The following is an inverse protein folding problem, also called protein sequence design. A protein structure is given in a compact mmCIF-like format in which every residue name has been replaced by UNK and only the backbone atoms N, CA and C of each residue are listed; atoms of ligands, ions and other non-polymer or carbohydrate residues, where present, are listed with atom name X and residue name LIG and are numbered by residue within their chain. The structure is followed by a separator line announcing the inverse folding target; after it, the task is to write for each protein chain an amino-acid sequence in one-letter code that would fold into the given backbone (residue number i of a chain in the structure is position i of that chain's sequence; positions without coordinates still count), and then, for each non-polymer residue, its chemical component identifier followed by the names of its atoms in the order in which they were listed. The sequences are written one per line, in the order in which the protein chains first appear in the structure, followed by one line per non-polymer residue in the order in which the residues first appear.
data_IF_669457515951
#
_entry.id   IF_669457515951
#
_cell.length_a   1.000
_cell.length_b   1.000
_cell.length_c   1.000
_cell.angle_alpha   90.00
_cell.angle_beta   90.00
_cell.angle_gamma   90.00
#
_symmetry.space_group_name_H-M   'P 1'
#
loop_
_entity.id
_entity.type
_entity.pdbx_description
1 polymer ?
#
# COMPACT_ATOMS: atom_id res chain seq x y z
N UNK A 1 -44.01 19.55 22.24
CA UNK A 1 -44.93 19.16 20.90
C UNK A 1 -45.01 17.78 20.46
N UNK A 2 -46.26 16.98 20.64
CA UNK A 2 -46.48 15.65 20.64
C UNK A 2 -46.59 15.31 18.91
N UNK A 3 -46.33 14.65 18.56
CA UNK A 3 -47.02 13.49 17.31
C UNK A 3 -45.81 12.72 16.90
N UNK A 4 -45.99 11.17 17.46
CA UNK A 4 -46.98 10.29 16.93
C UNK A 4 -46.49 10.04 15.28
N UNK A 5 -45.71 9.12 14.95
CA UNK A 5 -45.96 7.67 14.05
C UNK A 5 -47.25 7.77 12.82
N UNK A 6 -46.13 7.16 11.94
CA UNK A 6 -47.22 5.99 10.80
C UNK A 6 -46.47 5.30 9.90
N UNK A 7 -45.95 4.25 10.48
CA UNK A 7 -45.37 3.14 8.80
C UNK A 7 -46.87 3.29 7.67
N UNK A 8 -46.87 3.24 6.22
CA UNK A 8 -47.11 1.90 5.72
C UNK A 8 -45.70 1.12 4.79
N UNK A 9 -45.96 0.06 4.09
CA UNK A 9 -47.33 -1.18 4.05
C UNK A 9 -46.38 -1.92 3.34
N UNK A 10 -46.53 -3.08 2.85
CA UNK A 10 -46.53 -4.54 2.28
C UNK A 10 -47.55 -4.14 1.11
N UNK A 11 -46.65 -4.51 -0.27
CA UNK A 11 -47.62 -4.86 -1.17
C UNK A 11 -47.14 -6.31 -1.73
N UNK A 12 -47.61 -7.36 -1.94
CA UNK A 12 -47.14 -8.39 -2.40
C UNK A 12 -47.66 -8.20 -4.02
N UNK A 13 -47.42 -8.66 -5.04
CA UNK A 13 -47.82 -9.34 -6.28
C UNK A 13 -47.25 -9.96 -6.80
N UNK A 14 -47.37 -11.43 -6.93
CA UNK A 14 -46.14 -12.50 -7.79
C UNK A 14 -46.51 -12.62 -9.39
N UNK A 15 -45.79 -13.00 -10.27
CA UNK A 15 -45.98 -13.21 -11.59
C UNK A 15 -45.35 -15.10 -11.46
N UNK A 16 -46.01 -15.75 -11.79
CA UNK A 16 -45.36 -17.33 -12.31
C UNK A 16 -45.69 -17.68 -13.54
N UNK A 17 -44.75 -17.89 -13.84
CA UNK A 17 -44.43 -18.60 -15.85
C UNK A 17 -43.85 -19.94 -15.33
N UNK A 18 -44.47 -20.44 -15.90
CA UNK A 18 -44.06 -22.23 -16.35
C UNK A 18 -43.13 -22.19 -17.19
N UNK A 19 -42.00 -23.60 -17.33
CA UNK A 19 -41.23 -23.42 -18.20
C UNK A 19 -40.40 -25.27 -18.04
N UNK A 20 -41.38 -26.46 -18.53
CA UNK A 20 -41.04 -27.24 -18.54
C UNK A 20 -39.82 -27.88 -19.73
N UNK A 21 -38.75 -28.46 -20.12
CA UNK A 21 -38.50 -28.65 -21.37
C UNK A 21 -37.38 -29.80 -21.07
N UNK A 22 -37.58 -30.66 -21.05
CA UNK A 22 -36.67 -32.00 -20.83
C UNK A 22 -36.23 -32.22 -22.32
N UNK A 23 -35.24 -32.80 -22.73
CA UNK A 23 -34.67 -33.48 -24.33
C UNK A 23 -32.98 -33.74 -24.21
N UNK A 24 -32.60 -35.39 -23.26
CA UNK A 24 -31.49 -35.54 -24.30
C UNK A 24 -31.85 -36.52 -25.14
N UNK A 25 -31.05 -37.10 -26.69
CA UNK A 25 -30.25 -38.45 -26.25
C UNK A 25 -29.01 -38.74 -27.53
N UNK A 26 -28.24 -38.80 -26.87
CA UNK A 26 -26.89 -39.28 -27.59
C UNK A 26 -27.90 -41.10 -28.30
N UNK A 27 -26.98 -41.10 -29.29
CA UNK A 27 -26.42 -41.88 -29.70
C UNK A 27 -25.20 -41.82 -30.45
N UNK A 28 -23.96 -42.41 -31.34
CA UNK A 28 -23.13 -43.99 -31.22
C UNK A 28 -21.78 -43.77 -31.18
N UNK A 29 -20.57 -44.71 -30.74
CA UNK A 29 -19.24 -45.02 -30.76
C UNK A 29 -18.73 -45.63 -32.20
N UNK A 30 -17.47 -45.70 -32.07
CA UNK A 30 -16.42 -47.01 -32.84
C UNK A 30 -15.35 -47.05 -32.76
N UNK A 31 -15.27 -48.12 -31.93
CA UNK A 31 -13.71 -48.59 -32.11
C UNK A 31 -13.24 -49.52 -33.13
N UNK A 32 -11.61 -48.90 -33.45
CA UNK A 32 -10.54 -49.81 -32.84
C UNK A 32 -9.25 -49.95 -33.31
N UNK A 33 -8.36 -50.20 -32.81
CA UNK A 33 -6.98 -50.78 -33.19
C UNK A 33 -6.09 -51.04 -33.95
N UNK A 34 -4.98 -51.62 -34.37
CA UNK A 34 -4.11 -52.23 -33.61
C UNK A 34 -2.60 -52.10 -34.23
N UNK A 35 -1.49 -52.48 -32.95
CA UNK A 35 -0.42 -52.99 -32.98
C UNK A 35 0.32 -52.09 -34.22
N UNK A 36 1.60 -51.58 -33.63
CA UNK A 36 3.17 -52.69 -33.51
C UNK A 36 4.52 -52.47 -33.49
N UNK A 37 5.83 -52.42 -33.22
CA UNK A 37 6.99 -51.43 -32.99
C UNK A 37 8.06 -51.14 -34.23
N UNK A 38 9.31 -51.32 -33.43
CA UNK A 38 10.11 -49.92 -33.79
C UNK A 38 11.21 -50.15 -34.49
N UNK A 39 12.58 -49.66 -34.03
CA UNK A 39 12.97 -47.85 -34.01
C UNK A 39 14.18 -47.49 -35.01
N UNK A 40 14.16 -46.07 -35.39
CA UNK A 40 15.39 -45.41 -35.53
C UNK A 40 15.96 -44.49 -35.07
N UNK A 41 16.85 -44.22 -34.62
CA UNK A 41 18.09 -43.55 -33.79
C UNK A 41 17.73 -42.00 -34.33
N UNK A 42 17.04 -41.26 -33.38
CA UNK A 42 17.43 -39.68 -34.01
C UNK A 42 18.02 -39.05 -32.65
N UNK A 43 18.95 -38.71 -32.09
CA UNK A 43 19.43 -37.90 -30.67
C UNK A 43 19.16 -36.36 -31.08
N UNK A 44 18.58 -36.02 -29.49
CA UNK A 44 18.11 -34.63 -29.59
C UNK A 44 19.32 -33.68 -29.14
N UNK A 45 20.17 -32.89 -30.11
CA UNK A 45 20.89 -32.15 -29.48
C UNK A 45 20.47 -31.40 -28.24
N UNK A 46 21.50 -31.45 -27.37
CA UNK A 46 21.34 -30.41 -26.17
C UNK A 46 21.25 -29.14 -26.38
N UNK A 47 20.12 -28.43 -26.65
CA UNK A 47 20.47 -27.05 -26.73
C UNK A 47 20.20 -26.45 -25.41
N UNK A 48 21.40 -26.09 -24.63
CA UNK A 48 21.93 -25.25 -23.90
C UNK A 48 21.41 -24.08 -24.25
N UNK A 49 19.85 -23.30 -23.92
CA UNK A 49 19.01 -22.34 -23.89
C UNK A 49 19.70 -21.95 -22.13
N UNK A 50 19.56 -19.92 -22.93
CA UNK A 50 20.49 -19.46 -21.80
C UNK A 50 19.23 -19.23 -20.71
N UNK A 51 19.92 -19.35 -19.23
CA UNK A 51 19.39 -18.84 -17.85
C UNK A 51 18.28 -17.89 -18.21
N UNK A 52 17.15 -18.30 -17.90
CA UNK A 52 16.35 -17.30 -17.45
C UNK A 52 14.76 -17.03 -16.28
N UNK A 53 15.30 -16.38 -15.86
CA UNK A 53 14.49 -15.79 -14.19
C UNK A 53 14.32 -16.71 -13.43
N UNK A 54 13.96 -16.97 -12.09
CA UNK A 54 14.02 -18.12 -11.14
C UNK A 54 12.92 -16.50 -10.54
N UNK A 55 11.60 -16.29 -11.01
CA UNK A 55 10.55 -15.76 -10.75
C UNK A 55 9.41 -17.19 -10.00
N UNK A 56 9.71 -17.04 -8.70
CA UNK A 56 8.84 -17.97 -8.05
C UNK A 56 7.09 -17.64 -8.16
N UNK A 57 6.93 -18.50 -8.87
CA UNK A 57 5.30 -18.05 -9.00
C UNK A 57 4.62 -18.70 -7.73
N UNK A 58 3.82 -17.55 -7.38
CA UNK A 58 2.62 -17.46 -6.18
C UNK A 58 1.78 -18.16 -6.69
N UNK A 59 0.82 -18.60 -5.73
CA UNK A 59 -0.37 -19.33 -5.88
C UNK A 59 -1.28 -18.24 -4.90
N UNK A 60 -2.54 -17.74 -5.49
CA UNK A 60 -3.64 -17.27 -4.06
C UNK A 60 -4.12 -18.27 -3.73
N UNK A 61 -4.56 -18.61 -2.37
CA UNK A 61 -5.46 -19.23 -1.14
C UNK A 61 -6.55 -19.67 -2.19
N UNK A 62 -7.32 -20.26 -1.76
CA UNK A 62 -8.87 -20.33 -2.19
C UNK A 62 -9.75 -19.48 -1.10
N UNK A 63 -9.65 -19.74 0.12
CA UNK A 63 -9.85 -19.35 1.46
C UNK A 63 -9.06 -18.76 2.35
N UNK A 64 -9.70 -17.71 2.71
CA UNK A 64 -8.70 -17.38 4.04
C UNK A 64 -9.07 -16.36 5.42
N UNK A 65 -8.39 -16.40 6.78
CA UNK A 65 -8.76 -16.08 7.77
C UNK A 65 -8.39 -14.41 7.96
N UNK A 66 -9.58 -13.34 7.91
CA UNK A 66 -8.73 -11.81 8.30
C UNK A 66 -9.30 -11.51 9.78
N UNK A 67 -7.56 -10.95 9.89
CA UNK A 67 -8.19 -10.84 11.77
C UNK A 67 -7.91 -8.99 11.50
N UNK A 68 -7.96 -8.91 13.05
CA UNK A 68 -8.10 -7.15 13.12
C UNK A 68 -6.55 -7.15 13.74
N UNK A 69 -6.64 -5.94 13.34
CA UNK A 69 -5.36 -5.03 14.12
C UNK A 69 -5.56 -4.17 14.91
N UNK A 70 -4.72 -3.63 15.77
CA UNK A 70 -4.91 -2.49 16.94
C UNK A 70 -4.73 -1.04 16.49
N UNK A 71 -5.05 -0.65 18.12
CA UNK A 71 -4.84 1.03 17.74
C UNK A 71 -3.24 1.84 17.72
N UNK A 72 -3.21 2.85 16.83
CA UNK A 72 -1.34 2.97 16.41
C UNK A 72 -1.05 4.06 17.25
N UNK A 73 0.33 4.48 17.51
CA UNK A 73 0.97 4.61 17.64
C UNK A 73 1.68 6.33 16.78
N UNK A 74 2.18 7.23 17.30
CA UNK A 74 2.05 8.36 16.52
C UNK A 74 3.65 8.88 16.69
N UNK A 75 4.49 9.87 15.85
CA UNK A 75 5.43 10.45 15.73
C UNK A 75 5.50 11.40 16.39
N UNK A 76 6.71 11.51 17.65
CA UNK A 76 6.96 12.64 18.54
C UNK A 76 7.91 13.10 18.32
N UNK A 77 8.07 14.91 17.30
CA UNK A 77 8.91 15.48 16.63
C UNK A 77 9.58 16.21 18.13
N UNK A 78 8.82 16.14 19.10
CA UNK A 78 9.51 16.98 20.25
C UNK A 78 10.35 16.05 21.01
N UNK A 79 10.30 14.63 20.94
CA UNK A 79 11.33 13.79 21.49
C UNK A 79 12.52 13.39 21.00
N UNK A 80 12.41 13.38 19.79
CA UNK A 80 13.66 13.11 18.87
C UNK A 80 14.51 13.56 18.68
N UNK A 81 15.04 14.82 18.87
CA UNK A 81 16.15 15.63 19.38
C UNK A 81 17.31 15.03 20.39
N UNK A 82 16.58 14.55 21.58
CA UNK A 82 16.93 13.75 22.78
C UNK A 82 17.85 12.25 21.98
N UNK A 83 17.09 11.91 21.23
CA UNK A 83 17.03 10.41 20.50
C UNK A 83 17.79 9.90 19.73
N UNK A 84 18.01 11.05 18.48
CA UNK A 84 18.66 11.14 17.71
C UNK A 84 19.80 12.13 17.26
N UNK A 85 20.62 11.32 17.07
CA UNK A 85 22.21 12.23 17.08
C UNK A 85 21.77 13.71 16.06
N UNK A 86 22.53 14.25 16.23
CA UNK A 86 22.65 15.61 15.34
C UNK A 86 21.57 16.31 15.29
N UNK A 87 20.39 16.08 15.69
CA UNK A 87 19.21 16.56 16.22
C UNK A 87 19.30 17.84 17.31
N UNK A 88 19.91 17.96 18.00
CA UNK A 88 20.34 18.48 19.18
C UNK A 88 20.21 20.16 19.41
N UNK A 89 20.87 20.52 18.04
CA UNK A 89 20.66 21.69 18.38
C UNK A 89 20.25 22.61 17.14
N UNK A 90 19.45 23.68 16.76
CA UNK A 90 18.84 24.18 15.72
C UNK A 90 19.30 24.95 14.86
N UNK A 91 19.01 25.16 13.59
CA UNK A 91 18.01 24.94 12.92
C UNK A 91 18.35 23.38 12.60
N UNK A 92 17.09 22.62 12.90
CA UNK A 92 17.22 21.10 12.58
C UNK A 92 16.03 20.40 11.64
N UNK A 93 15.85 19.63 10.92
CA UNK A 93 15.20 19.19 9.86
C UNK A 93 15.06 17.63 9.75
N UNK A 94 14.04 16.81 9.72
CA UNK A 94 13.86 15.43 10.03
C UNK A 94 12.70 14.92 9.22
N UNK A 95 12.54 13.48 9.52
CA UNK A 95 11.48 12.86 8.95
C UNK A 95 11.24 12.02 10.25
N UNK A 96 10.12 12.15 11.35
CA UNK A 96 9.98 11.55 12.39
C UNK A 96 9.39 10.34 12.23
N UNK A 97 9.55 9.45 12.99
CA UNK A 97 8.58 7.67 13.02
C UNK A 97 8.20 7.57 14.20
N UNK A 98 6.95 7.05 14.32
CA UNK A 98 6.36 6.22 15.86
C UNK A 98 7.62 5.55 16.71
N UNK A 99 8.55 4.90 16.22
CA UNK A 99 9.27 4.12 16.52
C UNK A 99 10.46 4.85 17.22
N UNK A 100 11.01 6.70 16.94
CA UNK A 100 11.45 7.39 17.19
C UNK A 100 13.11 6.85 16.99
N UNK A 101 13.45 6.37 15.97
CA UNK A 101 14.69 5.91 15.25
C UNK A 101 15.06 6.59 14.20
N UNK A 102 16.47 6.66 14.18
CA UNK A 102 17.12 7.73 13.00
C UNK A 102 16.89 6.70 11.72
N UNK A 103 15.87 6.29 11.10
CA UNK A 103 15.78 5.83 9.64
C UNK A 103 14.20 6.21 9.14
N UNK A 104 14.01 5.58 7.62
CA UNK A 104 13.02 5.70 7.14
C UNK A 104 12.85 3.98 6.24
N UNK A 105 11.87 3.97 6.38
CA UNK A 105 11.22 2.56 5.97
C UNK A 105 10.05 2.76 4.97
N UNK A 106 9.34 2.23 4.17
CA UNK A 106 8.37 2.14 2.94
C UNK A 106 7.59 0.87 3.26
N UNK A 107 6.62 0.84 4.10
CA UNK A 107 5.56 1.56 4.26
C UNK A 107 5.79 1.91 5.84
N UNK A 108 6.11 3.17 6.73
CA UNK A 108 5.98 3.59 8.06
C UNK A 108 5.23 4.34 7.93
N UNK A 109 4.66 4.64 9.43
CA UNK A 109 3.67 5.88 9.69
C UNK A 109 4.81 7.55 10.22
N UNK A 110 5.45 8.29 9.69
CA UNK A 110 5.71 9.43 9.91
C UNK A 110 5.57 10.78 9.23
N UNK A 111 6.20 11.85 10.24
CA UNK A 111 5.74 12.87 9.88
C UNK A 111 6.61 13.86 10.18
N UNK A 112 6.65 15.63 9.38
CA UNK A 112 7.99 16.14 8.58
C UNK A 112 7.74 16.87 10.45
N UNK A 113 9.27 16.82 10.89
CA UNK A 113 9.54 17.83 11.91
C UNK A 113 11.14 18.48 11.51
N UNK A 114 10.37 19.86 12.05
CA UNK A 114 11.10 21.23 11.61
C UNK A 114 11.91 21.87 13.63
N UNK A 115 12.56 22.08 13.59
CA UNK A 115 13.09 22.75 14.55
C UNK A 115 13.82 24.00 14.40
N UNK A 116 13.52 25.55 15.21
CA UNK A 116 14.51 26.56 15.19
C UNK A 116 13.43 27.21 14.12
N UNK A 117 13.11 26.96 13.21
CA UNK A 117 12.19 28.11 12.13
C UNK A 117 11.42 28.89 12.75
N UNK A 118 10.84 29.67 11.54
CA UNK A 118 10.20 31.16 12.33
C UNK A 118 8.97 30.45 12.23
N UNK A 119 7.45 30.46 13.37
CA UNK A 119 6.39 30.24 13.03
C UNK A 119 5.57 31.32 11.95
N UNK A 120 6.10 31.73 11.47
CA UNK A 120 5.35 33.07 10.84
C UNK A 120 5.39 32.74 9.29
N UNK A 121 6.62 32.52 8.73
CA UNK A 121 7.05 32.11 7.41
C UNK A 121 7.10 30.71 6.89
N UNK A 122 6.71 30.17 5.83
CA UNK A 122 7.01 29.23 5.09
C UNK A 122 8.22 28.59 5.34
N UNK A 123 8.68 27.23 5.31
CA UNK A 123 9.72 26.76 5.15
C UNK A 123 9.99 25.71 3.79
N UNK A 124 10.71 26.21 3.06
CA UNK A 124 11.02 25.24 2.13
C UNK A 124 11.75 23.97 2.60
N UNK A 125 11.21 22.79 1.95
CA UNK A 125 11.92 21.56 2.38
C UNK A 125 11.89 20.78 1.51
N UNK A 126 13.01 20.30 1.09
CA UNK A 126 14.06 19.33 -0.14
C UNK A 126 14.48 18.66 0.01
N UNK A 127 13.64 17.02 -0.64
CA UNK A 127 14.15 15.41 -0.40
C UNK A 127 15.15 15.19 -1.30
N UNK A 128 16.56 14.37 -1.36
CA UNK A 128 16.80 13.77 -2.20
C UNK A 128 16.87 12.97 -2.16
N UNK A 129 16.19 11.92 -3.21
CA UNK A 129 16.15 10.45 -3.44
C UNK A 129 16.78 9.72 -4.26
N UNK A 130 18.10 9.52 -4.59
CA UNK A 130 18.90 8.72 -5.29
C UNK A 130 19.67 9.64 -6.74
N UNK A 131 19.44 11.24 -6.44
CA UNK A 131 20.00 11.53 -7.07
C UNK A 131 18.85 12.84 -7.66
N UNK A 132 17.24 12.81 -7.38
CA UNK A 132 16.43 12.86 -7.59
C UNK A 132 16.39 14.14 -6.54
N UNK A 133 15.52 15.26 -6.78
CA UNK A 133 15.74 16.38 -6.15
C UNK A 133 14.23 16.68 -5.86
N UNK A 134 13.44 15.92 -4.78
CA UNK A 134 11.82 16.69 -4.63
C UNK A 134 11.69 18.30 -3.57
N UNK A 135 10.72 18.78 -3.83
CA UNK A 135 10.94 20.06 -3.05
C UNK A 135 9.15 20.31 -2.74
N UNK A 136 8.94 20.72 -1.24
CA UNK A 136 7.49 21.11 -1.17
C UNK A 136 7.96 22.00 0.09
N UNK A 137 6.78 22.87 0.26
CA UNK A 137 6.66 23.81 1.00
C UNK A 137 6.23 23.30 2.19
N UNK A 138 6.44 23.82 3.67
CA UNK A 138 5.96 23.35 5.29
C UNK A 138 5.52 25.25 5.51
N UNK A 139 4.08 24.92 5.85
CA UNK A 139 3.24 26.62 5.92
C UNK A 139 3.12 25.86 7.62
N UNK A 140 3.65 26.84 8.44
CA UNK A 140 3.21 26.60 9.97
C UNK A 140 1.90 27.66 9.88
N UNK A 141 0.86 26.65 11.05
CA UNK A 141 -0.37 27.22 11.48
C UNK A 141 -0.59 27.37 12.84
N UNK A 142 -1.03 27.86 13.32
CA UNK A 142 -1.63 28.25 14.75
C UNK A 142 -2.47 26.97 15.34
N UNK A 143 -3.23 26.30 14.34
CA UNK A 143 -3.60 25.17 14.66
C UNK A 143 -3.53 23.82 15.67
N UNK A 144 -3.33 23.67 16.07
CA UNK A 144 -3.41 21.96 17.06
C UNK A 144 -2.81 21.08 15.94
N UNK A 145 -2.21 20.28 16.41
CA UNK A 145 -1.96 18.84 15.57
C UNK A 145 -2.90 18.13 16.13
N UNK A 146 -3.70 16.76 15.11
CA UNK A 146 -4.48 16.58 15.75
C UNK A 146 -4.72 14.85 15.34
N UNK A 147 -3.91 14.66 14.09
CA UNK A 147 -3.82 13.36 13.54
C UNK A 147 -5.39 12.98 12.74
N UNK A 148 -6.76 13.48 12.84
CA UNK A 148 -7.64 13.49 12.47
C UNK A 148 -7.45 13.01 11.24
N UNK A 149 -6.53 13.58 10.13
CA UNK A 149 -6.51 13.46 8.53
C UNK A 149 -5.29 13.12 8.33
N UNK A 150 -4.85 11.97 7.87
CA UNK A 150 -3.49 11.43 7.10
C UNK A 150 -3.05 12.28 6.19
N UNK A 151 -1.86 12.85 5.81
CA UNK A 151 -1.31 13.99 4.74
C UNK A 151 -1.19 12.29 3.60
N UNK A 152 -1.19 12.58 2.30
CA UNK A 152 -1.18 11.96 1.46
C UNK A 152 -0.05 11.29 1.49
N UNK A 153 0.35 9.90 0.87
CA UNK A 153 1.28 8.98 1.25
C UNK A 153 2.37 9.62 0.56
N UNK A 154 2.23 10.23 -0.31
CA UNK A 154 3.60 10.72 -1.22
C UNK A 154 3.91 12.37 -1.25
N UNK A 155 3.59 12.74 0.11
CA UNK A 155 3.56 14.45 0.44
C UNK A 155 4.59 15.06 0.28
N UNK A 156 6.25 14.18 0.42
CA UNK A 156 7.37 15.32 0.38
C UNK A 156 7.59 15.35 -0.67
N UNK A 157 7.35 14.54 -1.86
CA UNK A 157 7.79 14.52 -3.18
C UNK A 157 6.73 15.01 -4.76
N UNK A 158 5.71 15.98 -4.20
CA UNK A 158 4.51 15.72 -4.73
C UNK A 158 4.63 17.68 -4.84
N UNK A 159 5.64 18.47 -4.27
CA UNK A 159 5.54 19.60 -4.15
C UNK A 159 3.92 20.31 -3.44
N UNK A 160 3.18 19.65 -3.16
CA UNK A 160 2.11 19.96 -2.19
C UNK A 160 2.54 20.50 -1.14
N UNK A 161 1.55 22.06 -0.60
CA UNK A 161 2.47 22.23 0.93
C UNK A 161 2.05 21.65 1.89
N UNK A 162 2.46 21.36 2.95
CA UNK A 162 2.61 20.51 3.97
C UNK A 162 2.11 21.32 5.12
N UNK A 163 0.96 21.24 5.82
CA UNK A 163 0.91 22.20 7.25
C UNK A 163 2.14 21.66 8.21
N UNK A 164 2.39 22.27 9.12
CA UNK A 164 3.12 22.32 10.11
C UNK A 164 2.59 22.85 11.47
N UNK A 165 2.31 22.08 12.69
CA UNK A 165 1.82 22.64 14.00
C UNK A 165 2.98 22.75 14.94
N UNK A 166 2.84 23.85 15.62
CA UNK A 166 3.64 23.97 16.61
C UNK A 166 3.54 22.94 18.30
N UNK A 167 4.69 22.34 18.17
CA UNK A 167 4.72 20.97 19.49
C UNK A 167 5.04 21.61 20.82
N UNK A 168 5.31 22.58 21.04
CA UNK A 168 6.48 23.85 21.81
C UNK A 168 7.93 23.64 21.35
N UNK A 169 8.55 24.45 22.16
CA UNK A 169 10.13 24.39 22.45
C UNK A 169 10.65 24.83 20.48
N UNK A 170 10.12 25.34 20.21
CA UNK A 170 10.51 25.69 18.55
C UNK A 170 10.63 24.78 17.38
N UNK A 171 9.52 23.78 17.92
CA UNK A 171 9.54 22.39 17.36
C UNK A 171 8.02 22.49 16.33
N UNK A 172 7.96 22.35 15.34
CA UNK A 172 7.39 22.31 14.21
C UNK A 172 6.90 21.09 13.74
N UNK A 173 6.04 20.28 13.50
CA UNK A 173 5.36 18.56 13.22
C UNK A 173 4.57 18.81 12.14
N UNK A 174 4.64 18.43 11.27
CA UNK A 174 3.21 18.10 9.60
C UNK A 174 2.56 17.12 11.04
N UNK A 175 0.83 17.32 10.10
CA UNK A 175 0.29 15.65 10.61
C UNK A 175 0.95 14.34 9.34
N UNK A 176 0.37 13.43 10.56
CA UNK A 176 1.28 12.32 10.17
C UNK A 176 0.37 11.59 8.56
N UNK A 177 1.55 10.65 7.98
CA UNK A 177 1.39 9.82 6.68
C UNK A 177 2.00 8.75 6.71
N UNK A 178 1.52 7.53 5.81
CA UNK A 178 2.31 6.36 5.21
C UNK A 178 3.34 6.75 4.39
N UNK A 179 4.97 6.84 4.61
CA UNK A 179 5.67 6.98 3.92
C UNK A 179 5.97 5.89 2.48
N UNK A 180 5.42 6.69 1.66
CA UNK A 180 5.01 5.82 0.35
C UNK A 180 5.23 6.91 -0.92
N UNK A 181 6.59 7.14 -0.80
CA UNK A 181 7.08 7.77 -2.17
C UNK A 181 6.80 7.35 -3.40
N UNK A 182 7.02 7.95 -4.52
CA UNK A 182 6.56 7.79 -6.03
C UNK A 182 7.56 6.56 -6.43
N UNK A 183 6.87 5.97 -7.26
CA UNK A 183 7.84 4.49 -7.74
C UNK A 183 9.37 4.90 -8.05
N UNK A 184 9.15 5.86 -8.90
CA UNK A 184 10.83 6.56 -9.21
C UNK A 184 11.90 6.73 -8.22
N UNK A 185 11.43 7.53 -7.21
CA UNK A 185 11.52 7.98 -5.91
C UNK A 185 12.30 6.64 -4.97
N UNK A 186 11.15 5.51 -4.82
CA UNK A 186 11.45 4.23 -3.96
C UNK A 186 12.50 3.74 -4.82
N UNK A 187 12.65 3.60 -5.82
CA UNK A 187 13.74 2.69 -6.33
C UNK A 187 15.25 3.11 -6.22
N UNK A 188 14.81 4.87 -6.39
CA UNK A 188 15.98 5.06 -6.42
C UNK A 188 16.81 5.48 -4.52
N UNK A 189 15.79 5.66 -4.14
CA UNK A 189 15.96 5.26 -2.45
C UNK A 189 16.87 3.84 -1.95
N UNK A 190 16.04 3.13 -2.71
CA UNK A 190 15.89 2.12 -2.40
C UNK A 190 17.58 1.34 -3.30
N UNK A 191 18.46 1.88 -4.12
CA UNK A 191 19.60 1.96 -4.39
C UNK A 191 20.77 2.64 -3.51
N UNK A 192 20.40 3.72 -3.31
CA UNK A 192 21.44 4.87 -2.74
C UNK A 192 21.26 4.29 -1.21
N UNK A 193 20.11 4.00 -0.52
CA UNK A 193 20.15 3.53 0.80
C UNK A 193 19.98 4.40 1.80
N UNK A 194 20.12 5.78 1.83
CA UNK A 194 19.85 7.04 2.03
C UNK A 194 18.63 7.88 1.56
N UNK A 195 17.90 8.60 2.33
CA UNK A 195 17.40 9.98 2.22
C UNK A 195 18.04 10.77 3.02
N UNK A 196 18.52 12.49 1.28
CA UNK A 196 19.00 13.59 2.52
C UNK A 196 17.55 14.33 2.39
N UNK A 197 17.35 15.23 3.55
CA UNK A 197 16.45 15.96 3.82
C UNK A 197 17.02 17.51 4.01
N UNK A 198 17.05 18.41 3.65
CA UNK A 198 17.14 19.48 4.02
C UNK A 198 15.71 21.07 3.90
N UNK A 199 16.15 22.19 4.65
CA UNK A 199 15.11 22.75 4.84
C UNK A 199 15.94 24.07 5.23
N UNK A 200 14.90 24.94 4.34
CA UNK A 200 15.52 26.51 4.08
C UNK A 200 14.63 27.40 4.29
N UNK A 201 14.60 28.50 5.52
CA UNK A 201 13.70 29.46 5.49
C UNK A 201 14.67 30.59 5.68
N UNK A 202 14.98 31.69 4.40
CA UNK A 202 15.25 33.11 4.58
C UNK A 202 16.80 32.02 4.46
N UNK A 203 18.00 32.96 5.61
CA UNK A 203 19.08 32.49 5.90
C UNK A 203 19.29 30.95 5.98
N UNK A 204 18.35 30.70 7.45
CA UNK A 204 18.25 29.48 8.15
C UNK A 204 18.15 28.81 6.84
N UNK A 205 19.29 27.18 7.07
CA UNK A 205 19.36 26.06 6.61
C UNK A 205 20.01 25.14 7.55
N UNK A 206 18.67 23.98 7.23
CA UNK A 206 19.20 22.53 8.03
C UNK A 206 19.44 21.35 7.41
N UNK A 207 20.12 20.43 7.66
CA UNK A 207 19.61 19.28 6.77
C UNK A 207 20.49 17.88 7.81
N UNK A 208 19.52 16.74 6.87
CA UNK A 208 20.00 15.66 7.79
C UNK A 208 19.50 14.49 6.91
N UNK A 209 20.07 13.15 6.59
CA UNK A 209 20.29 12.19 6.07
C UNK A 209 19.96 10.86 7.37
N UNK A 210 18.32 10.18 6.53
CA UNK A 210 17.96 9.12 7.16
C UNK A 210 18.06 8.17 6.50
N UNK A 211 19.17 7.20 6.98
CA UNK A 211 19.37 5.65 6.45
C UNK A 211 17.71 4.99 6.02
N UNK A 212 17.97 4.63 4.52
CA UNK A 212 16.56 3.78 3.75
C UNK A 212 16.73 2.44 4.52
N UNK A 213 15.90 1.97 5.52
CA UNK A 213 15.47 0.09 4.90
C UNK A 213 14.28 0.02 4.06
N UNK A 214 14.72 -1.16 3.55
CA UNK A 214 13.73 -1.93 3.09
C UNK A 214 12.75 -3.03 3.54
N UNK A 215 11.84 -2.40 3.46
CA UNK A 215 10.41 -3.93 4.29
C UNK A 215 11.32 -5.41 3.92
N UNK A 216 11.23 -5.69 5.32
CA UNK A 216 11.56 -7.20 5.58
C UNK A 216 10.67 -8.21 5.98
N UNK A 217 9.42 -7.59 5.97
CA UNK A 217 8.20 -8.48 6.43
C UNK A 217 6.94 -8.26 5.08
N UNK A 218 6.47 -9.16 4.88
CA UNK A 218 5.51 -9.64 3.29
C UNK A 218 4.36 -9.02 3.85
N UNK A 219 3.81 -8.25 3.28
CA UNK A 219 2.57 -7.51 3.79
C UNK A 219 1.49 -6.44 2.66
N UNK A 220 0.60 -6.08 2.63
CA UNK A 220 -0.37 -5.09 1.89
C UNK A 220 -1.21 -4.62 2.69
N UNK A 221 -1.45 -3.33 2.36
CA UNK A 221 -2.13 -2.00 2.58
C UNK A 221 -2.84 -1.18 1.73
N UNK A 222 -4.21 -0.31 1.94
CA UNK A 222 -4.13 0.87 1.69
C UNK A 222 -3.47 1.79 1.45
N UNK A 223 -3.14 2.51 0.16
CA UNK A 223 -2.13 3.39 0.27
C UNK A 223 -2.63 4.77 1.08
N UNK A 224 -3.93 5.32 0.64
CA UNK A 224 -4.39 6.13 1.59
C UNK A 224 -5.99 5.66 2.08
N UNK A 225 -6.17 6.29 2.58
CA UNK A 225 -7.91 5.75 3.07
C UNK A 225 -9.01 6.50 2.19
N UNK A 226 -9.91 5.11 1.34
CA UNK A 226 -10.74 5.66 0.17
C UNK A 226 -10.05 5.20 -1.47
N UNK A 227 -8.67 5.12 -1.00
CA UNK A 227 -8.06 4.99 -2.08
C UNK A 227 -8.50 3.59 -2.89
N UNK A 228 -8.36 3.56 -4.66
CA UNK A 228 -8.33 2.30 -5.35
C UNK A 228 -6.55 1.55 -5.28
N UNK A 229 -5.99 2.19 -4.31
CA UNK A 229 -4.56 1.70 -4.72
C UNK A 229 -3.98 1.07 -3.68
N UNK A 230 -3.95 -0.03 -3.75
CA UNK A 230 -3.17 -0.87 -3.12
C UNK A 230 -1.45 -0.92 -2.46
N UNK A 231 -0.81 -0.76 -1.78
CA UNK A 231 0.70 -1.31 -1.06
C UNK A 231 0.89 -2.31 -1.04
N UNK A 232 1.83 -2.96 -1.83
CA UNK A 232 2.48 -4.98 -1.58
C UNK A 232 3.95 -4.07 -1.34
N UNK A 233 4.03 -4.95 -0.04
CA UNK A 233 5.78 -4.91 -0.07
C UNK A 233 6.22 -6.17 1.02
N UNK A 234 7.62 -6.16 1.17
CA UNK A 234 8.53 -7.04 1.43
C UNK A 234 8.77 -8.45 1.10
N UNK A 235 8.40 -8.60 -0.19
CA UNK A 235 8.39 -10.10 -1.07
C UNK A 235 9.99 -9.46 -1.61
N UNK A 236 10.61 -10.53 -2.27
CA UNK A 236 11.50 -10.65 -2.74
C UNK A 236 11.61 -9.70 -3.74
N UNK A 237 12.14 -8.94 -4.05
CA UNK A 237 12.49 -8.19 -5.65
C UNK A 237 12.74 -9.68 -7.24
N UNK A 238 11.77 -9.28 -7.92
CA UNK A 238 11.62 -10.41 -9.25
C UNK A 238 10.74 -11.29 -8.65
N UNK A 239 9.90 -11.13 -7.53
CA UNK A 239 9.07 -12.09 -7.16
C UNK A 239 6.92 -11.79 -7.87
N UNK A 240 6.92 -12.83 -8.71
CA UNK A 240 5.42 -12.32 -9.25
C UNK A 240 4.50 -12.84 -8.52
N UNK A 241 3.17 -11.76 -8.32
CA UNK A 241 2.63 -11.62 -7.41
C UNK A 241 1.15 -11.74 -7.47
N UNK A 242 0.09 -13.23 -7.54
CA UNK A 242 -0.80 -12.29 -8.01
C UNK A 242 -1.35 -11.91 -7.31
N UNK A 243 -2.36 -10.44 -7.44
CA UNK A 243 -3.58 -9.80 -6.43
C UNK A 243 -4.64 -10.26 -6.83
N UNK A 244 -5.87 -11.13 -5.99
CA UNK A 244 -6.92 -11.37 -5.82
C UNK A 244 -8.04 -10.88 -5.45
N UNK A 245 -9.36 -11.03 -5.94
CA UNK A 245 -10.32 -10.41 -5.05
C UNK A 245 -10.79 -11.19 -4.10
N UNK A 246 -11.78 -10.87 -3.10
CA UNK A 246 -11.68 -11.94 -2.11
C UNK A 246 -13.32 -11.43 -1.55
N UNK A 247 -14.32 -12.24 -1.66
CA UNK A 247 -15.71 -11.98 -0.50
C UNK A 247 -15.76 -12.35 0.59
N UNK A 248 -15.47 -11.73 1.29
CA UNK A 248 -15.66 -11.70 2.96
C UNK A 248 -16.92 -11.93 3.44
N UNK A 249 -17.32 -13.14 4.11
CA UNK A 249 -18.44 -13.28 4.88
C UNK A 249 -18.51 -12.64 5.92
N UNK A 250 -19.70 -11.76 5.90
CA UNK A 250 -20.21 -10.95 7.07
C UNK A 250 -20.73 -11.67 8.26
N UNK A 251 -20.91 -12.96 8.22
CA UNK A 251 -20.90 -13.83 9.44
C UNK A 251 -19.81 -14.80 10.40
N UNK A 252 -18.34 -14.68 9.38
CA UNK A 252 -16.92 -15.07 9.78
C UNK A 252 -15.88 -14.23 9.18
N UNK A 253 -15.18 -14.84 9.85
CA UNK A 253 -13.54 -14.17 10.03
C UNK A 253 -12.97 -14.38 8.35
N UNK A 254 -13.74 -14.96 7.76
CA UNK A 254 -13.43 -15.90 6.30
C UNK A 254 -14.00 -14.75 4.94
N UNK A 255 -12.87 -15.07 4.32
CA UNK A 255 -13.26 -14.61 2.56
C UNK A 255 -12.36 -15.85 1.96
N UNK A 256 -13.54 -15.63 0.65
CA UNK A 256 -13.38 -17.04 -0.37
C UNK A 256 -12.40 -16.22 -1.79
N UNK A 257 -11.60 -16.46 -2.35
CA UNK A 257 -11.39 -16.04 -3.52
C UNK A 257 -12.21 -16.17 -4.50
N UNK A 258 -12.84 -14.90 -5.08
CA UNK A 258 -13.23 -14.77 -6.49
C UNK A 258 -12.70 -15.22 -7.97
N UNK A 259 -11.86 -14.12 -7.92
CA UNK A 259 -10.71 -14.48 -8.79
C UNK A 259 -9.47 -13.99 -8.46
N UNK A 260 -8.41 -13.78 -9.59
CA UNK A 260 -7.10 -13.46 -9.92
C UNK A 260 -7.52 -11.48 -10.58
N UNK A 261 -7.16 -10.56 -10.60
CA UNK A 261 -7.46 -9.37 -10.85
C UNK A 261 -6.02 -8.83 -11.30
N UNK A 262 -4.92 -9.16 -10.61
CA UNK A 262 -3.57 -9.02 -11.51
C UNK A 262 -2.80 -9.96 -10.97
N UNK A 263 -1.34 -8.76 -11.26
CA UNK A 263 -0.20 -9.21 -10.94
C UNK A 263 0.80 -8.38 -11.08
N UNK A 264 1.59 -8.29 -10.07
CA UNK A 264 2.95 -7.70 -9.00
C UNK A 264 4.27 -8.18 -9.32
N UNK A 265 4.97 -7.13 -10.50
CA UNK A 265 6.49 -7.82 -10.05
C UNK A 265 7.01 -6.95 -9.11
N UNK A 266 7.76 -7.78 -7.85
CA UNK A 266 8.24 -7.28 -7.14
C UNK A 266 9.20 -5.73 -7.42
N UNK A 267 9.87 -5.08 -7.38
CA UNK A 267 10.76 -4.27 -7.48
C UNK A 267 12.23 -4.17 -6.74
N UNK A 268 13.01 -3.36 -6.64
CA UNK A 268 14.23 -3.44 -5.67
C UNK A 268 14.01 -3.04 -4.45
N UNK A 269 13.28 -2.21 -4.59
CA UNK A 269 12.53 -1.21 -3.14
C UNK A 269 12.02 -2.34 -2.48
N UNK A 270 11.76 -3.39 -2.98
CA UNK A 270 10.33 -4.61 -2.44
C UNK A 270 9.49 -3.87 -2.06
N UNK A 271 8.87 -2.97 -3.23
CA UNK A 271 7.35 -1.74 -2.55
C UNK A 271 6.84 -1.97 -3.78
N UNK A 272 6.03 -2.24 -4.16
CA UNK A 272 4.97 -2.27 -5.13
C UNK A 272 3.66 -1.35 -5.16
N UNK A 273 3.00 -0.42 -6.05
CA UNK A 273 1.41 -0.11 -5.61
C UNK A 273 0.57 -0.55 -7.25
N UNK A 274 -0.15 -1.54 -6.46
CA UNK A 274 -1.18 -1.77 -7.43
C UNK A 274 -2.35 -1.14 -7.35
N UNK A 275 -2.94 -0.68 -8.49
CA UNK A 275 -4.26 0.37 -8.66
C UNK A 275 -5.31 -0.74 -8.99
N UNK A 276 -6.27 -1.16 -8.32
CA UNK A 276 -7.59 -1.66 -8.61
C UNK A 276 -8.42 -0.70 -9.54
N UNK A 277 -8.82 -1.71 -10.55
CA UNK A 277 -9.71 -1.18 -12.20
C UNK A 277 -10.91 -0.82 -11.19
N UNK A 278 -11.43 0.82 -12.11
CA UNK A 278 -12.63 1.34 -11.68
C UNK A 278 -13.43 0.10 -12.24
N UNK A 279 -13.56 -0.41 -12.90
CA UNK A 279 -14.45 -1.92 -13.53
C UNK A 279 -14.69 -2.39 -12.28
N UNK A 280 -13.56 -2.73 -11.43
CA UNK A 280 -13.63 -4.21 -9.91
C UNK A 280 -14.28 -3.13 -9.24
N UNK A 281 -13.83 -1.88 -8.67
CA UNK A 281 -15.19 -0.86 -7.77
C UNK A 281 -15.92 -1.14 -7.73
N UNK A 282 -16.59 -0.51 -9.41
CA UNK A 282 -18.06 -0.65 -9.60
C UNK A 282 -18.63 -1.90 -9.03
N UNK A 283 -18.22 -3.17 -9.58
CA UNK A 283 -18.68 -4.43 -9.30
C UNK A 283 -18.91 -5.00 -7.83
N UNK A 284 -18.45 -4.57 -7.11
CA UNK A 284 -18.05 -4.42 -5.67
C UNK A 284 -19.45 -3.51 -5.49
N UNK A 285 -19.40 -2.54 -5.31
CA UNK A 285 -20.08 -1.30 -4.71
C UNK A 285 -21.31 -1.92 -4.29
N UNK A 286 -21.52 -1.55 -3.14
CA UNK A 286 -23.09 -1.97 -2.94
C UNK A 286 -23.64 -3.84 -2.77
N UNK A 287 -22.37 -4.42 -3.15
CA UNK A 287 -22.49 -6.16 -3.26
C UNK A 287 -22.42 -7.13 -1.87
N UNK A 288 -21.83 -6.29 -0.86
CA UNK A 288 -21.52 -6.63 0.11
C UNK A 288 -20.05 -6.67 0.38
N UNK A 289 -19.00 -7.39 1.13
CA UNK A 289 -17.82 -6.48 1.65
C UNK A 289 -16.59 -7.66 1.32
N UNK A 290 -16.29 -7.00 0.21
CA UNK A 290 -15.05 -7.39 -1.14
C UNK A 290 -13.71 -7.08 -0.13
N UNK A 291 -12.77 -7.23 -0.33
CA UNK A 291 -11.25 -7.05 -0.56
C UNK A 291 -10.24 -7.64 -1.56
N UNK A 292 -9.48 -6.98 -1.79
CA UNK A 292 -7.79 -6.83 -2.45
C UNK A 292 -6.63 -7.27 -1.71
N UNK A 293 -6.31 -9.01 -1.78
CA UNK A 293 -5.04 -9.18 -1.43
C UNK A 293 -4.12 -9.97 -2.12
N UNK A 294 -2.94 -10.39 -1.75
CA UNK A 294 -1.75 -11.24 -2.05
C UNK A 294 -1.49 -12.22 -1.54
N UNK A 295 -0.72 -13.47 -1.51
CA UNK A 295 -0.36 -14.50 -1.02
C UNK A 295 0.64 -13.95 0.50
N UNK A 296 -0.47 -14.24 1.66
CA UNK A 296 0.35 -13.60 2.67
C UNK A 296 0.43 -14.57 3.71
N UNK A 297 1.11 -15.21 4.72
CA UNK A 297 0.87 -16.36 5.43
C UNK A 297 -0.19 -16.02 6.37
N UNK A 298 -0.10 -14.48 6.67
CA UNK A 298 -1.75 -14.20 8.09
C UNK A 298 -1.98 -12.67 7.08
N UNK A 299 -3.62 -12.83 7.19
CA UNK A 299 -4.23 -11.67 6.57
C UNK A 299 -4.77 -10.47 7.57
N UNK A 300 -3.82 -9.61 8.32
CA UNK A 300 -4.60 -8.26 8.98
C UNK A 300 -5.48 -7.49 8.02
N UNK A 301 -5.95 -6.62 8.53
CA UNK A 301 -6.60 -5.78 7.94
C UNK A 301 -6.58 -5.90 6.24
N UNK A 302 -8.24 -6.08 5.81
CA UNK A 302 -8.11 -6.79 4.92
C UNK A 302 -8.92 -5.01 3.63
N UNK A 303 -7.66 -4.56 2.71
CA UNK A 303 -8.26 -3.36 2.06
C UNK A 303 -9.62 -3.84 0.79
N UNK A 304 -10.30 -2.35 1.10
CA UNK A 304 -11.52 -2.53 -0.03
C UNK A 304 -10.91 -1.88 -0.93
N UNK A 305 -11.42 -2.53 -2.18
CA UNK A 305 -11.29 -2.44 -3.93
C UNK A 305 -11.81 -0.82 -4.25
#
# INVERSE_FOLDING_TARGET
MKKRTLLPGIVVLGWLVTGCGSGSPSPSPSAGPPTGPPPTSGAPRTSSGPTTDPATDLLLAQQITVLAAGDGSAPDCAADPGRIPGLGDPPSVWIGNITGRDQVRTPNEVALCLNGFSPDEPVRVTVNAGGRQYSTTARPTSSALTYAKLEPADSLFTGRELTVHGQGDGVLQSEKWWFVPPDTAREALAAAGELKIEATQGELTARHSHPVELPDRTDRMAVDHGSHRILVYGFQPGTRLPVGLYAIDPSSDKASLVRQIGTVLMPLSKTAVFTVSDAVVEETRGRGRYCVTVPLPEQYNCPEP
#
